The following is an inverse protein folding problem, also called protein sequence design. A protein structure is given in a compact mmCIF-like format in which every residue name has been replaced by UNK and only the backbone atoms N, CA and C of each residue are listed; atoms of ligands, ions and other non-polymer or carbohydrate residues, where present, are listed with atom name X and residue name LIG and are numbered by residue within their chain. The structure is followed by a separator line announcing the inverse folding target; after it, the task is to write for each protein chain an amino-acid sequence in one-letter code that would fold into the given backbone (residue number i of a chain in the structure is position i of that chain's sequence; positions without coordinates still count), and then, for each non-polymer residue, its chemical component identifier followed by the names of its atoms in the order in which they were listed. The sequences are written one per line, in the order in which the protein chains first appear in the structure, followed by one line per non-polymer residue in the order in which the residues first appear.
data_IF_072528413584
#
_entry.id   IF_072528413584
#
_cell.length_a   1.000
_cell.length_b   1.000
_cell.length_c   1.000
_cell.angle_alpha   90.00
_cell.angle_beta   90.00
_cell.angle_gamma   90.00
#
_symmetry.space_group_name_H-M   'P 1'
#
loop_
_entity.id
_entity.type
_entity.pdbx_description
1 polymer ?
#
# COMPACT_ATOMS: atom_id res chain seq x y z
N UNK A 1 -35.79 7.49 17.35
CA UNK A 1 -36.13 7.61 15.86
C UNK A 1 -34.54 8.31 14.84
N UNK A 2 -34.32 9.55 15.47
CA UNK A 2 -33.45 10.18 14.44
C UNK A 2 -31.77 9.74 14.58
N UNK A 3 -31.35 9.34 15.74
CA UNK A 3 -30.39 8.34 15.98
C UNK A 3 -30.16 7.23 15.39
N UNK A 4 -31.05 6.26 15.27
CA UNK A 4 -30.82 4.77 14.62
C UNK A 4 -31.11 5.30 12.96
N UNK A 5 -31.50 6.38 12.47
CA UNK A 5 -31.55 6.22 11.24
C UNK A 5 -30.32 7.11 10.68
N UNK A 6 -29.66 7.63 11.60
CA UNK A 6 -28.03 8.01 11.36
C UNK A 6 -27.23 7.13 11.16
N UNK A 7 -27.60 6.31 12.79
CA UNK A 7 -26.74 4.86 12.34
C UNK A 7 -26.33 4.30 11.06
N UNK A 8 -27.96 4.02 10.87
CA UNK A 8 -28.61 3.02 9.82
C UNK A 8 -27.26 3.59 8.49
N UNK A 9 -27.48 4.76 8.42
CA UNK A 9 -26.81 5.62 6.86
C UNK A 9 -25.52 5.42 7.19
N UNK A 10 -24.95 5.78 8.23
CA UNK A 10 -23.36 5.62 8.34
C UNK A 10 -22.92 4.44 8.05
N UNK A 11 -23.75 3.67 8.51
CA UNK A 11 -23.46 2.06 8.04
C UNK A 11 -23.20 1.35 6.50
N UNK A 12 -24.52 1.82 5.79
CA UNK A 12 -24.79 1.85 4.50
C UNK A 12 -23.53 2.68 4.12
N UNK A 13 -23.10 4.07 4.52
CA UNK A 13 -21.73 4.61 3.43
C UNK A 13 -20.55 3.82 4.06
N UNK A 14 -20.12 3.24 5.46
CA UNK A 14 -19.38 2.55 5.69
C UNK A 14 -19.30 1.41 4.67
N UNK A 15 -20.13 0.84 4.28
CA UNK A 15 -20.57 -0.31 3.15
C UNK A 15 -20.04 -0.18 1.66
N UNK A 16 -20.78 1.07 1.20
CA UNK A 16 -20.51 1.87 0.32
C UNK A 16 -18.96 1.87 0.11
N UNK A 17 -18.33 2.36 0.69
CA UNK A 17 -16.76 3.03 1.45
C UNK A 17 -15.88 1.80 0.91
N UNK A 18 -16.05 0.44 1.63
CA UNK A 18 -15.39 -0.77 1.57
C UNK A 18 -15.91 -1.41 0.16
N UNK A 19 -16.72 -1.74 -0.21
CA UNK A 19 -16.80 -1.97 -1.89
C UNK A 19 -16.27 -1.18 -2.73
N UNK A 20 -16.05 0.09 -2.27
CA UNK A 20 -15.38 0.77 -3.35
C UNK A 20 -13.44 1.03 -3.39
N UNK A 21 -13.21 0.26 -1.90
CA UNK A 21 -12.16 -0.11 -2.12
C UNK A 21 -11.02 -0.77 -2.80
N UNK A 22 -10.24 0.51 -3.54
CA UNK A 22 -9.25 -0.36 -4.73
C UNK A 22 -7.88 0.18 -3.83
N UNK A 23 -7.18 -1.08 -4.46
CA UNK A 23 -5.94 -1.18 -3.44
C UNK A 23 -5.21 -2.57 -3.53
N UNK A 24 -4.55 -3.31 -2.74
CA UNK A 24 -3.77 -4.30 -2.42
C UNK A 24 -4.84 -5.62 -2.67
N UNK A 25 -6.22 -5.28 -2.58
CA UNK A 25 -7.01 -6.70 -2.80
C UNK A 25 -8.42 -6.35 -3.48
N UNK A 26 -8.17 -5.03 -4.31
CA UNK A 26 -9.32 -5.34 -5.08
C UNK A 26 -9.27 -3.78 -6.18
N UNK A 27 -8.32 -4.27 -6.73
CA UNK A 27 -8.49 -3.44 -8.63
C UNK A 27 -7.76 -4.79 -9.52
N UNK A 28 -8.95 -5.48 -10.03
CA UNK A 28 -8.59 -6.82 -10.66
C UNK A 28 -8.90 -5.64 -12.61
N UNK A 29 -9.19 -4.09 -12.68
CA UNK A 29 -9.75 -3.21 -13.32
C UNK A 29 -8.64 -2.85 -14.63
N UNK A 30 -7.23 -2.36 -14.55
CA UNK A 30 -6.01 -1.79 -14.67
C UNK A 30 -4.93 -2.81 -14.76
N UNK A 31 -4.93 -4.10 -14.95
CA UNK A 31 -4.03 -4.09 -15.08
C UNK A 31 -3.67 -4.77 -16.50
N UNK A 32 -2.95 -4.38 -17.09
CA UNK A 32 -2.21 -4.51 -18.49
C UNK A 32 -1.78 -6.04 -18.85
N UNK A 33 -2.20 -6.40 -19.40
CA UNK A 33 -2.00 -7.86 -19.55
C UNK A 33 -0.68 -8.08 -20.17
N UNK A 34 0.31 -7.36 -20.70
CA UNK A 34 1.54 -7.04 -20.77
C UNK A 34 2.39 -7.02 -20.08
N UNK A 35 2.23 -6.17 -18.78
CA UNK A 35 3.49 -5.68 -18.26
C UNK A 35 3.86 -6.97 -17.63
N UNK A 36 4.84 -6.53 -16.83
CA UNK A 36 6.63 -7.26 -16.06
C UNK A 36 5.03 -7.77 -14.66
N UNK A 37 4.56 -8.33 -14.19
CA UNK A 37 3.98 -8.55 -13.06
C UNK A 37 4.72 -9.53 -12.02
N UNK A 38 5.12 -9.35 -10.63
CA UNK A 38 5.62 -9.83 -9.45
C UNK A 38 4.24 -10.91 -8.76
N UNK A 39 3.92 -11.44 -8.63
CA UNK A 39 3.41 -11.99 -7.45
C UNK A 39 4.11 -12.65 -6.34
N UNK A 40 3.65 -11.68 -5.07
CA UNK A 40 4.40 -12.26 -3.92
C UNK A 40 3.12 -12.28 -2.80
N UNK A 41 3.02 -13.53 -1.93
CA UNK A 41 2.08 -14.00 -1.15
C UNK A 41 2.37 -13.13 -0.07
N UNK A 42 1.29 -12.19 0.70
CA UNK A 42 1.18 -11.71 1.67
C UNK A 42 0.52 -12.51 3.09
N UNK A 43 0.66 -12.92 4.20
CA UNK A 43 0.11 -13.38 5.11
C UNK A 43 -1.14 -12.74 5.71
N UNK A 44 -0.52 -11.52 6.07
CA UNK A 44 -1.58 -10.22 7.32
C UNK A 44 -1.10 -9.18 6.65
N UNK A 45 -1.19 -7.56 7.23
CA UNK A 45 -1.02 -6.00 7.01
C UNK A 45 0.35 -6.30 7.75
N UNK A 46 0.71 -6.76 8.63
CA UNK A 46 1.87 -6.58 9.63
C UNK A 46 3.17 -7.26 8.91
N UNK A 47 2.63 -8.83 8.58
CA UNK A 47 4.04 -9.33 7.17
C UNK A 47 4.04 -8.21 6.35
N UNK A 48 3.27 -7.30 5.18
CA UNK A 48 3.14 -6.66 4.30
C UNK A 48 3.87 -5.54 4.83
N UNK A 49 3.69 -4.82 6.04
CA UNK A 49 4.78 -3.96 6.85
C UNK A 49 6.00 -4.02 7.12
N UNK A 50 6.39 -5.26 7.39
CA UNK A 50 7.58 -5.79 7.66
C UNK A 50 8.29 -5.96 6.03
N UNK A 51 7.66 -6.35 5.58
CA UNK A 51 8.26 -6.01 3.62
C UNK A 51 8.85 -5.09 3.12
N UNK A 52 7.77 -4.09 3.39
CA UNK A 52 8.23 -2.87 2.94
C UNK A 52 9.19 -2.42 3.65
N UNK A 53 9.14 -2.34 5.10
CA UNK A 53 10.34 -2.08 6.06
C UNK A 53 11.60 -2.46 5.36
N UNK A 54 11.54 -3.92 5.31
CA UNK A 54 12.61 -4.40 5.15
C UNK A 54 13.51 -3.53 3.36
N UNK A 55 12.44 -3.67 2.56
CA UNK A 55 13.02 -2.66 1.18
C UNK A 55 13.39 -1.17 1.79
N UNK A 56 13.19 -1.00 2.25
CA UNK A 56 13.38 0.51 2.84
C UNK A 56 14.82 0.23 3.44
N UNK A 57 15.18 -0.21 4.63
CA UNK A 57 16.11 -0.69 5.11
C UNK A 57 17.23 -1.33 4.03
N UNK A 58 16.77 -1.94 3.07
CA UNK A 58 18.29 -1.98 2.29
C UNK A 58 18.31 -0.90 1.28
N UNK A 59 17.48 0.26 1.12
CA UNK A 59 17.60 1.39 0.47
C UNK A 59 18.74 2.10 1.74
N UNK A 60 18.43 2.12 2.43
CA UNK A 60 18.92 3.58 3.40
C UNK A 60 20.43 2.69 3.68
N UNK A 61 20.39 1.14 3.64
CA UNK A 61 22.33 0.55 4.17
C UNK A 61 23.28 0.58 2.70
N UNK A 62 22.18 0.81 1.34
CA UNK A 62 23.05 0.63 0.18
C UNK A 62 23.33 2.08 0.29
N UNK A 63 22.81 3.22 0.27
CA UNK A 63 23.24 4.44 0.16
C UNK A 63 24.32 4.97 1.24
N UNK A 64 24.13 4.13 2.12
CA UNK A 64 25.40 4.95 3.23
C UNK A 64 26.70 3.81 2.67
N UNK A 65 26.38 3.18 2.38
CA UNK A 65 27.85 2.58 1.81
C UNK A 65 27.66 1.33 2.33
N UNK A 66 26.84 0.66 2.94
CA UNK A 66 27.01 -0.85 3.82
C UNK A 66 26.46 -1.76 3.00
N UNK A 67 25.79 -1.29 2.22
CA UNK A 67 24.92 -2.24 1.11
C UNK A 67 25.53 -2.12 -0.87
N UNK A 68 25.78 -3.58 -1.15
CA UNK A 68 25.92 -3.39 -2.84
C UNK A 68 24.24 -3.72 -3.05
N UNK A 69 23.75 -2.75 -3.84
CA UNK A 69 22.64 -2.73 -4.39
C UNK A 69 22.91 -2.91 -5.92
N UNK A 70 23.75 -3.90 -6.78
CA UNK A 70 24.05 -3.65 -7.59
C UNK A 70 24.16 -5.74 -7.93
N UNK A 71 23.30 -6.06 -8.97
CA UNK A 71 22.70 -7.16 -9.69
C UNK A 71 24.40 -7.49 -10.46
N UNK A 72 24.70 -8.86 -10.21
CA UNK A 72 26.08 -9.25 -10.63
C UNK A 72 26.02 -8.86 -12.24
N UNK A 73 24.28 -9.40 -12.79
CA UNK A 73 24.19 -9.03 -14.15
C UNK A 73 23.90 -7.62 -14.92
N UNK A 74 23.77 -6.18 -14.00
CA UNK A 74 23.53 -5.17 -14.03
C UNK A 74 24.43 -4.43 -13.86
N UNK A 75 25.77 -4.45 -13.93
CA UNK A 75 26.78 -3.67 -13.76
C UNK A 75 27.36 -2.30 -14.30
N UNK A 76 25.85 -1.58 -15.42
CA UNK A 76 25.91 -0.34 -16.21
C UNK A 76 24.85 0.69 -14.94
N UNK A 77 23.99 0.15 -14.13
CA UNK A 77 23.13 0.56 -13.43
C UNK A 77 24.03 1.55 -12.54
N UNK A 78 23.97 2.25 -11.83
CA UNK A 78 24.57 2.90 -10.24
C UNK A 78 23.76 2.45 -9.40
N UNK A 79 24.16 2.84 -8.19
CA UNK A 79 23.67 1.91 -7.12
C UNK A 79 22.56 3.54 -6.33
N UNK A 80 22.83 4.33 -6.82
CA UNK A 80 21.32 5.31 -7.11
C UNK A 80 19.92 5.02 -7.77
N UNK A 81 20.57 4.80 -8.77
CA UNK A 81 19.30 4.36 -10.01
C UNK A 81 18.74 3.07 -9.68
N UNK A 82 19.46 1.78 -8.56
CA UNK A 82 19.26 0.62 -7.67
C UNK A 82 18.48 0.74 -7.17
N UNK A 83 18.56 2.15 -6.08
CA UNK A 83 17.54 2.67 -4.95
C UNK A 83 16.45 3.16 -5.36
N UNK A 84 16.95 4.25 -6.51
CA UNK A 84 15.40 5.06 -7.22
C UNK A 84 14.08 3.81 -7.34
N UNK A 85 14.53 2.69 -8.14
CA UNK A 85 13.98 1.93 -8.42
C UNK A 85 13.32 0.86 -7.50
N UNK A 86 14.09 0.33 -6.33
CA UNK A 86 13.22 -0.37 -4.89
C UNK A 86 12.29 0.82 -4.37
N UNK A 87 12.38 2.51 -4.36
CA UNK A 87 11.64 3.04 -3.84
C UNK A 87 10.54 2.96 -4.12
N UNK A 88 10.64 3.44 -6.36
CA UNK A 88 9.43 3.07 -7.16
C UNK A 88 8.15 2.02 -6.78
N UNK A 89 9.09 0.81 -6.44
CA UNK A 89 8.20 -0.37 -6.12
C UNK A 89 7.54 -0.33 -4.72
N UNK A 90 8.12 0.01 -3.96
CA UNK A 90 7.76 0.52 -2.79
C UNK A 90 6.46 1.30 -2.97
N UNK A 91 6.41 2.77 -3.08
CA UNK A 91 5.56 2.81 -3.85
C UNK A 91 4.39 2.70 -4.24
N UNK A 92 4.57 1.67 -5.48
CA UNK A 92 3.22 0.82 -5.91
C UNK A 92 3.05 -0.07 -5.11
N UNK A 93 3.59 -0.37 -4.41
CA UNK A 93 2.94 -1.37 -3.09
C UNK A 93 2.12 -0.85 -1.79
N UNK A 94 2.46 0.87 -1.64
CA UNK A 94 2.10 0.90 -0.70
C UNK A 94 0.05 1.10 -0.53
N UNK A 95 0.13 0.77 0.67
CA UNK A 95 -1.56 0.54 0.51
C UNK A 95 -2.40 1.89 0.87
N UNK A 96 -2.12 2.69 -0.16
CA UNK A 96 -2.50 4.18 0.03
C UNK A 96 -4.42 4.37 0.40
N UNK A 97 -4.92 3.24 -0.84
CA UNK A 97 -5.89 3.21 -0.60
C UNK A 97 -7.10 2.57 0.86
N UNK A 98 -6.44 1.88 1.40
CA UNK A 98 -6.79 1.41 2.91
C UNK A 98 -5.88 2.28 3.62
N UNK A 99 -5.13 3.08 3.60
CA UNK A 99 -4.94 4.37 4.47
C UNK A 99 -5.98 5.24 4.73
N UNK A 100 -5.97 6.30 3.20
CA UNK A 100 -7.41 6.11 2.78
C UNK A 100 -8.49 6.16 3.58
N UNK A 101 -9.02 4.77 3.39
CA UNK A 101 -10.27 4.14 3.88
C UNK A 101 -10.68 4.26 5.13
N UNK A 102 -9.14 4.08 6.33
CA UNK A 102 -9.43 4.21 7.37
C UNK A 102 -9.30 5.66 7.59
N UNK A 103 -8.73 6.37 7.26
CA UNK A 103 -8.69 7.66 7.67
C UNK A 103 -10.46 8.69 7.80
N UNK A 104 -10.84 8.18 6.43
CA UNK A 104 -12.94 8.28 6.48
C UNK A 104 -13.70 7.14 7.39
N UNK A 105 -12.94 6.26 7.78
CA UNK A 105 -13.84 5.56 8.71
C UNK A 105 -14.05 5.82 9.90
N UNK A 106 -12.65 6.54 10.14
CA UNK A 106 -12.34 7.17 11.75
C UNK A 106 -13.17 8.17 11.57
N UNK A 107 -13.31 9.09 10.72
CA UNK A 107 -14.43 10.55 10.64
C UNK A 107 -15.48 10.49 11.06
N UNK A 108 -16.11 8.96 10.45
CA UNK A 108 -17.34 8.64 10.20
C UNK A 108 -18.29 8.18 11.60
N UNK A 109 -17.08 7.68 12.33
CA UNK A 109 -17.58 7.12 13.54
C UNK A 109 -16.96 8.25 14.48
N UNK A 110 -16.58 8.95 14.47
CA UNK A 110 -16.29 10.30 15.52
C UNK A 110 -17.97 11.17 15.01
N UNK A 111 -18.23 11.24 14.13
CA UNK A 111 -19.44 11.70 13.19
C UNK A 111 -20.96 11.10 14.79
N UNK A 112 -20.65 9.48 14.60
CA UNK A 112 -21.83 8.99 15.18
C UNK A 112 -21.07 9.06 16.99
N UNK A 113 -20.49 9.50 17.25
CA UNK A 113 -19.89 9.73 19.21
C UNK A 113 -20.25 11.08 19.51
N UNK A 114 -20.13 11.74 18.20
CA UNK A 114 -21.09 12.99 18.56
C UNK A 114 -22.57 13.68 18.21
#
# INVERSE_FOLDING_TARGET
MKSKKKILKTMEDIQELRNNLSGLLGNNGSMDPKGNYVYFKVRDNNHFLIQIKSLLEICVLALDGEGMMLSPGNQNASKEESVIQVLELILSILPDGQMYFLDQLDEMLMELQN
#
